data_IF_138427945947
#
_entry.id   IF_138427945947
#
_cell.length_a   1.000
_cell.length_b   1.000
_cell.length_c   1.000
_cell.angle_alpha   90.00
_cell.angle_beta   90.00
_cell.angle_gamma   90.00
#
_symmetry.space_group_name_H-M   'P 1'
#
loop_
_entity.id
_entity.type
_entity.pdbx_description
1 polymer ?
#
# COMPACT_ATOMS: atom_id res chain seq x y z
N UNK A 1 5.80 -27.89 -15.33
CA UNK A 1 5.55 -26.81 -15.85
C UNK A 1 6.57 -25.65 -15.51
N UNK A 2 7.44 -24.80 -16.34
CA UNK A 2 7.92 -23.37 -15.00
C UNK A 2 7.39 -22.42 -15.23
N UNK A 3 7.75 -21.23 -14.23
CA UNK A 3 7.05 -19.87 -14.61
C UNK A 3 7.06 -19.82 -15.94
N UNK A 4 8.11 -19.64 -16.83
CA UNK A 4 7.93 -18.85 -17.91
C UNK A 4 6.64 -19.44 -19.03
N UNK A 5 6.22 -20.83 -18.59
CA UNK A 5 5.21 -21.47 -19.70
C UNK A 5 3.76 -20.88 -18.84
N UNK A 6 3.82 -20.57 -17.90
CA UNK A 6 2.26 -20.32 -17.31
C UNK A 6 2.12 -18.89 -16.81
N UNK A 7 3.33 -18.07 -16.66
CA UNK A 7 3.43 -16.67 -15.93
C UNK A 7 2.88 -16.46 -14.82
N UNK A 8 1.80 -14.99 -14.41
CA UNK A 8 1.73 -15.09 -13.32
C UNK A 8 0.61 -15.05 -13.14
N UNK A 9 -0.25 -15.31 -14.66
CA UNK A 9 -1.84 -15.43 -14.07
C UNK A 9 -2.12 -17.28 -13.61
N UNK A 10 -1.08 -17.82 -14.03
CA UNK A 10 -0.79 -19.37 -13.82
C UNK A 10 -0.46 -19.56 -11.86
N UNK A 11 0.39 -18.72 -11.98
CA UNK A 11 0.78 -18.59 -10.17
C UNK A 11 -0.24 -17.60 -9.25
N UNK A 12 -0.90 -16.91 -9.73
CA UNK A 12 -1.92 -15.69 -8.69
C UNK A 12 -3.11 -16.53 -8.47
N UNK A 13 -2.85 -16.95 -6.78
CA UNK A 13 -3.76 -17.34 -6.26
C UNK A 13 -4.16 -18.90 -6.23
N UNK A 14 -2.70 -19.47 -6.52
CA UNK A 14 -3.24 -20.61 -6.93
C UNK A 14 -2.01 -21.74 -5.38
N UNK A 15 -2.44 -22.43 -5.52
CA UNK A 15 -1.64 -23.28 -4.43
C UNK A 15 -0.46 -24.49 -5.72
N UNK A 16 0.51 -24.81 -5.25
CA UNK A 16 2.03 -24.82 -5.83
C UNK A 16 2.56 -25.74 -5.30
N UNK A 17 2.92 -27.04 -5.39
CA UNK A 17 4.49 -27.68 -5.13
C UNK A 17 5.42 -27.67 -6.18
N UNK A 18 6.95 -27.10 -5.37
CA UNK A 18 7.87 -26.97 -5.68
C UNK A 18 9.02 -27.79 -5.31
N UNK A 19 9.72 -28.23 -6.06
CA UNK A 19 10.84 -29.54 -5.29
C UNK A 19 11.72 -28.44 -4.45
N UNK A 20 12.38 -29.31 -3.89
CA UNK A 20 13.55 -28.48 -2.56
C UNK A 20 14.98 -28.23 -2.88
N UNK A 21 15.64 -27.57 -3.24
CA UNK A 21 16.87 -27.60 -4.23
C UNK A 21 17.80 -26.66 -3.52
N UNK A 22 18.79 -26.49 -3.98
CA UNK A 22 19.90 -25.67 -3.30
C UNK A 22 19.25 -23.98 -2.79
N UNK A 23 18.61 -23.49 -3.87
CA UNK A 23 18.08 -22.42 -3.67
C UNK A 23 16.49 -22.08 -2.65
N UNK A 24 15.82 -23.23 -2.76
CA UNK A 24 14.67 -23.46 -1.53
C UNK A 24 15.03 -24.09 -0.18
N UNK A 25 16.04 -25.03 -0.05
CA UNK A 25 16.91 -25.56 1.13
C UNK A 25 16.86 -24.87 2.12
N UNK A 26 17.31 -23.54 2.13
CA UNK A 26 17.75 -22.71 3.80
C UNK A 26 16.10 -22.01 3.81
N UNK A 27 15.05 -21.95 3.20
CA UNK A 27 13.92 -21.41 3.94
C UNK A 27 12.93 -22.47 4.62
N UNK A 28 13.68 -23.47 3.87
CA UNK A 28 12.97 -24.76 4.47
C UNK A 28 12.89 -25.23 6.20
N UNK A 29 14.50 -24.98 6.40
CA UNK A 29 14.94 -24.85 7.65
C UNK A 29 13.82 -23.97 9.17
N UNK A 30 13.71 -24.95 9.80
CA UNK A 30 12.55 -24.33 10.90
C UNK A 30 11.39 -24.44 10.44
N UNK A 31 11.03 -25.23 9.76
CA UNK A 31 9.64 -26.06 9.23
C UNK A 31 9.28 -27.01 9.66
N UNK A 32 8.14 -27.95 10.28
CA UNK A 32 7.86 -29.16 10.72
C UNK A 32 8.29 -30.45 9.18
N UNK A 33 9.13 -31.12 9.67
CA UNK A 33 9.54 -32.38 9.01
C UNK A 33 10.51 -32.54 8.04
N UNK A 34 11.30 -30.61 7.86
CA UNK A 34 11.81 -30.60 6.91
C UNK A 34 12.97 -31.82 6.68
N UNK A 35 13.36 -31.92 7.63
CA UNK A 35 14.56 -33.47 7.61
C UNK A 35 13.90 -34.27 6.50
N UNK A 36 12.43 -34.26 6.07
CA UNK A 36 12.02 -35.42 5.36
C UNK A 36 10.89 -34.75 4.50
N UNK A 37 11.45 -33.72 3.76
CA UNK A 37 10.36 -33.41 2.83
C UNK A 37 11.35 -33.00 1.50
N UNK A 38 11.19 -33.50 0.49
CA UNK A 38 10.96 -33.19 -0.79
C UNK A 38 10.80 -31.81 -1.73
N UNK A 39 9.57 -31.39 -1.28
CA UNK A 39 8.99 -30.55 -1.78
C UNK A 39 8.46 -29.34 -0.89
N UNK A 40 8.30 -28.54 -1.27
CA UNK A 40 7.06 -27.29 -0.76
C UNK A 40 6.34 -27.15 -1.20
N UNK A 41 4.92 -26.68 0.04
CA UNK A 41 3.70 -25.76 -0.91
C UNK A 41 3.77 -24.64 -0.40
N UNK A 42 3.19 -23.92 -1.56
CA UNK A 42 3.51 -22.29 -1.74
C UNK A 42 2.24 -22.21 -1.89
N UNK A 43 2.04 -20.66 -2.06
CA UNK A 43 0.68 -20.37 -2.27
C UNK A 43 1.22 -18.65 -2.84
N UNK A 44 0.98 -18.56 -4.27
CA UNK A 44 0.81 -17.65 -5.37
C UNK A 44 0.09 -16.39 -4.88
N UNK A 45 0.93 -15.50 -4.50
CA UNK A 45 0.36 -13.30 -4.44
C UNK A 45 1.23 -12.80 -5.51
N UNK A 46 0.04 -10.99 -5.51
CA UNK A 46 1.19 -10.56 -6.41
C UNK A 46 1.56 -9.24 -5.54
N UNK A 47 2.00 -9.17 -4.81
CA UNK A 47 2.56 -7.79 -4.40
C UNK A 47 2.73 -6.32 -5.23
N UNK A 48 2.46 -5.49 -4.93
CA UNK A 48 1.94 -4.47 -6.14
C UNK A 48 3.38 -3.96 -6.10
N UNK A 49 4.12 -3.78 -5.35
CA UNK A 49 5.40 -3.39 -4.65
C UNK A 49 6.74 -3.98 -5.46
N UNK A 50 6.65 -5.49 -5.55
CA UNK A 50 7.62 -6.55 -5.32
C UNK A 50 7.52 -7.54 -6.27
N UNK A 51 5.99 -7.55 -6.97
CA UNK A 51 5.98 -8.65 -7.58
C UNK A 51 5.59 -9.97 -7.23
N UNK A 52 5.65 -11.04 -8.07
CA UNK A 52 4.71 -11.89 -8.27
C UNK A 52 5.98 -12.76 -7.16
N UNK A 53 5.09 -13.24 -6.10
CA UNK A 53 5.42 -13.88 -5.11
C UNK A 53 4.84 -15.06 -4.82
N UNK A 54 5.38 -16.08 -3.60
CA UNK A 54 5.18 -17.07 -3.03
C UNK A 54 5.40 -17.54 -1.83
N UNK A 55 4.30 -17.25 -1.14
CA UNK A 55 4.64 -18.04 0.13
C UNK A 55 4.45 -18.86 0.81
N UNK A 56 5.60 -19.64 1.55
CA UNK A 56 5.90 -20.94 1.61
C UNK A 56 4.44 -21.22 3.22
N UNK A 57 4.24 -22.44 2.24
CA UNK A 57 2.81 -22.57 3.53
C UNK A 57 3.32 -23.73 4.57
N UNK A 58 4.09 -24.99 3.70
CA UNK A 58 4.38 -25.96 4.33
C UNK A 58 5.49 -26.54 3.55
N UNK A 59 6.57 -27.46 4.39
CA UNK A 59 6.97 -28.31 3.99
C UNK A 59 6.46 -29.65 3.56
N UNK A 60 6.83 -30.62 2.07
CA UNK A 60 5.45 -32.01 2.00
C UNK A 60 6.87 -32.97 1.30
N UNK A 61 5.85 -33.91 1.51
CA UNK A 61 6.56 -35.35 0.82
C UNK A 61 6.29 -35.43 -1.07
N UNK A 62 6.59 -35.69 -2.02
CA UNK A 62 6.52 -35.71 -3.25
C UNK A 62 6.39 -37.23 -3.88
N UNK A 63 6.10 -37.94 -4.21
CA UNK A 63 6.14 -39.23 -4.59
C UNK A 63 5.46 -39.00 -5.90
N UNK A 64 5.84 -38.77 -7.13
CA UNK A 64 5.37 -38.79 -8.37
C UNK A 64 4.68 -37.95 -8.77
N UNK A 65 3.09 -38.08 -8.97
CA UNK A 65 2.18 -37.17 -8.69
C UNK A 65 1.35 -37.31 -7.30
N UNK A 66 1.41 -37.68 -6.49
CA UNK A 66 1.22 -37.34 -5.24
C UNK A 66 2.05 -36.41 -4.14
N UNK A 67 1.16 -35.45 -3.94
CA UNK A 67 1.81 -35.01 -2.47
C UNK A 67 0.82 -34.96 -1.37
N UNK A 68 1.97 -35.16 -0.41
CA UNK A 68 1.68 -35.18 1.47
C UNK A 68 2.40 -33.50 1.65
N UNK A 69 1.64 -32.89 2.09
CA UNK A 69 2.05 -31.65 2.63
C UNK A 69 1.45 -31.82 4.37
N UNK A 70 3.27 -31.09 5.38
CA UNK A 70 2.76 -31.08 6.64
C UNK A 70 2.54 -29.93 7.03
N UNK A 71 2.45 -30.19 8.27
CA UNK A 71 2.14 -28.71 9.10
C UNK A 71 2.26 -27.17 8.84
N UNK A 72 1.62 -26.12 9.05
CA UNK A 72 2.67 -24.91 8.93
C UNK A 72 3.54 -24.68 9.95
N UNK A 73 4.81 -24.01 10.21
CA UNK A 73 5.08 -23.16 11.34
C UNK A 73 4.35 -22.26 12.46
N UNK A 74 4.15 -22.12 13.38
CA UNK A 74 3.30 -21.29 13.92
C UNK A 74 3.46 -19.95 14.00
N UNK A 75 4.69 -19.42 14.01
CA UNK A 75 5.49 -18.32 14.17
C UNK A 75 6.25 -17.82 12.84
N UNK A 76 6.87 -18.92 12.08
CA UNK A 76 7.77 -18.65 11.00
C UNK A 76 6.70 -18.30 10.00
N UNK A 77 7.48 -17.18 9.16
CA UNK A 77 6.60 -17.14 7.75
C UNK A 77 8.15 -16.57 6.45
N UNK A 78 7.79 -17.67 5.70
CA UNK A 78 8.95 -17.22 4.17
C UNK A 78 8.29 -16.68 3.03
N UNK A 79 8.73 -16.11 2.20
CA UNK A 79 8.23 -16.13 1.17
C UNK A 79 9.35 -16.04 0.17
N UNK A 80 8.88 -16.53 -1.37
CA UNK A 80 9.77 -17.09 -2.32
C UNK A 80 9.79 -15.88 -3.21
N UNK A 81 10.69 -14.57 -4.06
CA UNK A 81 10.44 -14.11 -4.94
C UNK A 81 10.08 -14.97 -6.38
N UNK A 82 9.49 -15.12 -7.11
CA UNK A 82 8.88 -15.95 -8.42
C UNK A 82 10.77 -16.23 -9.16
N UNK A 83 11.16 -15.01 -9.23
CA UNK A 83 12.63 -14.65 -10.39
C UNK A 83 13.53 -15.83 -9.78
N UNK A 84 13.57 -16.17 -8.26
CA UNK A 84 14.54 -17.26 -7.82
C UNK A 84 14.11 -18.43 -7.85
N UNK A 85 13.07 -18.97 -8.19
CA UNK A 85 12.42 -19.93 -8.95
C UNK A 85 11.79 -20.31 -10.21
N UNK A 86 11.80 -19.21 -11.59
CA UNK A 86 11.57 -19.07 -12.57
C UNK A 86 11.72 -20.66 -13.64
N UNK A 87 13.41 -20.88 -13.08
CA UNK A 87 13.72 -22.62 -13.99
C UNK A 87 12.90 -23.49 -13.40
N UNK A 88 12.56 -23.76 -12.02
CA UNK A 88 12.33 -24.65 -11.11
C UNK A 88 10.80 -25.40 -11.98
N UNK A 89 10.32 -26.43 -11.78
CA UNK A 89 9.32 -27.02 -12.30
C UNK A 89 8.25 -26.93 -10.92
N UNK A 90 6.95 -26.21 -11.72
CA UNK A 90 5.78 -25.62 -10.78
C UNK A 90 5.03 -27.06 -10.92
N UNK A 91 3.76 -27.25 -9.89
CA UNK A 91 3.35 -28.55 -9.50
C UNK A 91 1.82 -27.52 -9.50
N UNK A 92 0.89 -27.45 -10.10
CA UNK A 92 -0.40 -26.98 -9.71
C UNK A 92 -1.08 -27.92 -8.99
N UNK A 93 -1.87 -27.63 -7.63
CA UNK A 93 -2.26 -28.69 -7.03
C UNK A 93 -4.18 -27.82 -7.35
N UNK A 94 -4.89 -28.53 -7.23
CA UNK A 94 -5.95 -28.13 -7.43
C UNK A 94 -6.79 -28.76 -5.73
N UNK A 95 -6.96 -27.21 -5.14
CA UNK A 95 -7.84 -27.86 -4.19
C UNK A 95 -9.11 -27.50 -4.51
N UNK A 96 -10.17 -28.30 -5.41
CA UNK A 96 -11.39 -28.57 -5.14
C UNK A 96 -12.28 -28.41 -4.54
N UNK A 97 -11.91 -29.16 -3.01
CA UNK A 97 -12.51 -29.10 -1.84
C UNK A 97 -12.41 -28.19 -1.00
N UNK A 98 -11.63 -27.40 -0.97
CA UNK A 98 -10.92 -26.26 0.28
C UNK A 98 -10.57 -26.81 1.00
N UNK A 99 -9.59 -27.90 0.87
CA UNK A 99 -8.92 -28.51 1.90
C UNK A 99 -7.85 -28.11 2.40
N UNK A 100 -7.02 -27.48 1.54
CA UNK A 100 -6.10 -26.60 1.80
C UNK A 100 -6.15 -25.43 1.93
N UNK A 101 -6.98 -24.72 1.55
CA UNK A 101 -7.37 -23.68 1.94
C UNK A 101 -7.85 -23.48 2.85
N UNK A 102 -8.54 -24.42 3.63
CA UNK A 102 -9.61 -24.37 5.13
C UNK A 102 -8.13 -24.55 6.18
N UNK A 103 -7.20 -25.64 5.82
CA UNK A 103 -5.94 -25.96 6.66
C UNK A 103 -5.02 -24.53 6.55
N UNK A 104 -4.70 -23.68 5.86
CA UNK A 104 -3.98 -23.11 6.11
C UNK A 104 -4.82 -21.24 5.63
N UNK A 105 -5.62 -21.12 6.10
CA UNK A 105 -6.82 -19.98 6.24
C UNK A 105 -6.09 -18.94 6.69
N UNK A 106 -5.17 -19.58 8.42
CA UNK A 106 -4.66 -18.52 9.05
C UNK A 106 -3.89 -17.67 8.53
N UNK A 107 -2.85 -18.47 8.05
CA UNK A 107 -1.47 -18.07 6.76
C UNK A 107 -2.11 -17.14 5.85
N UNK A 108 -3.03 -17.55 4.88
CA UNK A 108 -3.91 -16.84 3.75
C UNK A 108 -4.13 -15.93 4.22
N UNK A 109 -5.06 -15.24 5.22
CA UNK A 109 -5.77 -14.20 5.62
C UNK A 109 -4.78 -13.18 6.29
N UNK A 110 -3.62 -13.61 6.22
CA UNK A 110 -2.07 -12.37 6.11
C UNK A 110 -2.23 -11.73 4.71
N UNK A 111 -2.47 -12.77 3.69
CA UNK A 111 -1.87 -12.09 2.30
C UNK A 111 -3.62 -11.50 1.89
N UNK A 112 -4.51 -10.93 2.45
CA UNK A 112 -5.43 -10.02 2.08
C UNK A 112 -4.93 -8.82 2.26
N UNK A 113 -3.62 -8.64 3.13
CA UNK A 113 -3.29 -7.15 2.89
C UNK A 113 -2.48 -6.47 1.45
N UNK A 114 -2.51 -8.33 0.47
CA UNK A 114 -2.28 -7.51 -0.66
C UNK A 114 -3.18 -7.87 -1.86
N UNK A 115 -4.39 -7.74 -1.21
CA UNK A 115 -5.64 -7.39 -2.03
C UNK A 115 -5.68 -6.01 -2.64
N UNK A 116 -6.02 -6.05 -4.30
CA UNK A 116 -5.95 -4.79 -4.71
C UNK A 116 -7.55 -3.97 -4.89
N UNK A 117 -7.78 -2.48 -4.93
CA UNK A 117 -8.45 -2.25 -5.23
C UNK A 117 -9.27 -2.32 -6.44
N UNK A 118 -10.47 -2.95 -7.13
CA UNK A 118 -11.49 -2.84 -8.32
C UNK A 118 -10.51 -3.16 -9.27
N UNK A 119 -10.22 -1.52 -9.24
CA UNK A 119 -9.43 -0.88 -10.68
C UNK A 119 -7.75 -1.48 -10.85
N UNK A 120 -7.30 -1.86 -10.19
CA UNK A 120 -5.85 -2.32 -10.33
C UNK A 120 -6.59 -3.95 -10.55
N UNK A 121 -7.23 -4.56 -9.67
CA UNK A 121 -7.59 -6.16 -9.79
C UNK A 121 -7.90 -6.18 -11.50
N UNK A 122 -9.04 -5.10 -11.66
CA UNK A 122 -9.46 -5.03 -13.32
C UNK A 122 -8.24 -4.98 -14.01
N UNK A 123 -7.41 -3.89 -13.69
CA UNK A 123 -6.18 -4.10 -14.91
C UNK A 123 -5.08 -5.52 -14.78
N UNK A 124 -5.29 -6.46 -13.78
CA UNK A 124 -4.46 -7.53 -13.79
C UNK A 124 -5.64 -8.58 -14.67
N UNK A 125 -6.59 -8.42 -15.04
CA UNK A 125 -7.29 -9.42 -15.86
C UNK A 125 -7.63 -8.73 -17.64
N UNK A 126 -6.49 -7.80 -17.89
CA UNK A 126 -6.32 -7.29 -18.87
C UNK A 126 -5.24 -8.35 -19.85
N UNK A 127 -5.58 -9.32 -20.24
CA UNK A 127 -4.89 -10.21 -20.62
C UNK A 127 -4.12 -9.40 -22.39
N UNK A 128 -4.24 -8.45 -22.76
CA UNK A 128 -3.89 -7.67 -24.20
C UNK A 128 -2.61 -6.64 -23.10
N UNK A 129 -2.24 -6.70 -21.90
CA UNK A 129 -1.44 -6.04 -21.45
C UNK A 129 0.05 -6.70 -21.05
N UNK A 130 -0.76 -8.41 -21.37
CA UNK A 130 0.69 -9.18 -21.31
C UNK A 130 1.86 -9.03 -21.63
N UNK A 131 1.89 -8.64 -22.83
CA UNK A 131 3.21 -8.49 -23.57
C UNK A 131 3.95 -7.28 -23.15
N UNK A 132 2.99 -6.10 -22.30
CA UNK A 132 4.22 -5.11 -21.90
C UNK A 132 4.85 -5.56 -20.48
N UNK A 133 3.87 -6.01 -20.04
CA UNK A 133 4.05 -6.37 -18.35
C UNK A 133 5.77 -6.70 -18.35
N UNK A 134 6.17 -6.08 -17.32
CA UNK A 134 7.42 -7.33 -16.39
C UNK A 134 7.53 -8.42 -15.76
N UNK A 135 7.91 -9.11 -16.58
CA UNK A 135 8.26 -11.03 -16.07
C UNK A 135 7.61 -11.09 -14.51
N UNK A 136 7.97 -10.56 -13.73
CA UNK A 136 7.91 -10.63 -12.58
C UNK A 136 7.15 -9.63 -11.75
N UNK A 137 7.00 -7.87 -12.50
CA UNK A 137 6.45 -7.27 -11.43
C UNK A 137 5.24 -7.31 -12.34
N UNK A 138 4.04 -8.02 -12.31
CA UNK A 138 2.84 -8.10 -13.66
C UNK A 138 2.60 -6.92 -13.51
N UNK A 139 2.43 -5.75 -12.06
CA UNK A 139 1.71 -4.44 -12.36
C UNK A 139 2.47 -3.26 -12.96
N UNK A 140 3.96 -3.97 -13.00
CA UNK A 140 4.92 -2.82 -13.90
C UNK A 140 4.66 -3.39 -15.76
N UNK A 141 4.55 -2.00 -16.40
CA UNK A 141 4.42 -2.08 -17.97
C UNK A 141 5.56 -1.03 -18.37
N UNK A 142 6.15 -1.76 -19.92
CA UNK A 142 6.58 -0.29 -20.56
C UNK A 142 5.90 -0.04 -21.21
N UNK A 143 5.71 1.26 -21.41
CA UNK A 143 5.19 2.33 -22.24
C UNK A 143 6.04 3.39 -23.38
N UNK A 144 5.59 3.65 -24.14
CA UNK A 144 6.28 4.50 -24.98
C UNK A 144 5.92 6.25 -24.49
N UNK A 145 6.44 7.34 -23.94
CA UNK A 145 6.45 8.33 -23.26
C UNK A 145 6.67 9.41 -24.40
N UNK A 146 5.99 9.84 -25.01
CA UNK A 146 6.30 11.17 -25.55
C UNK A 146 7.29 12.15 -24.86
N UNK A 147 8.20 12.46 -26.01
CA UNK A 147 9.36 13.96 -25.25
C UNK A 147 8.70 14.95 -26.05
N UNK A 148 9.13 15.86 -25.15
CA UNK A 148 9.06 17.39 -25.71
C UNK A 148 9.51 17.41 -26.86
N UNK A 149 10.51 16.86 -28.06
CA UNK A 149 10.57 17.26 -29.15
C UNK A 149 9.84 16.47 -30.11
N UNK A 150 9.05 15.76 -29.39
CA UNK A 150 8.02 14.63 -30.43
C UNK A 150 8.12 12.95 -30.48
N UNK A 151 10.02 12.52 -30.15
CA UNK A 151 9.83 11.48 -30.59
C UNK A 151 9.44 10.50 -28.85
N UNK A 152 9.70 9.07 -29.34
CA UNK A 152 9.33 8.57 -28.30
C UNK A 152 10.25 7.49 -27.22
N UNK A 153 10.45 7.43 -25.84
CA UNK A 153 11.24 6.63 -25.09
C UNK A 153 10.65 6.15 -23.98
N UNK A 154 11.23 4.61 -24.33
CA UNK A 154 10.42 3.72 -23.42
C UNK A 154 11.09 3.72 -21.81
N UNK A 155 9.45 3.81 -21.40
CA UNK A 155 9.75 3.96 -19.84
C UNK A 155 9.29 2.94 -18.93
N UNK A 156 8.92 2.48 -17.76
CA UNK A 156 8.51 1.28 -16.95
C UNK A 156 7.55 2.72 -15.90
N UNK A 157 6.59 1.81 -16.31
CA UNK A 157 5.56 2.43 -15.13
C UNK A 157 4.66 1.63 -14.31
N UNK A 158 4.62 1.60 -13.05
CA UNK A 158 3.49 0.64 -12.12
C UNK A 158 1.41 1.37 -12.47
N UNK A 159 1.20 0.41 -12.89
CA UNK A 159 -0.20 0.57 -13.16
C UNK A 159 -0.66 0.79 -11.57
N UNK A 160 -1.50 1.95 -11.16
CA UNK A 160 -2.27 2.10 -10.55
C UNK A 160 -3.78 2.16 -10.50
N UNK A 161 -4.33 1.77 -11.95
CA UNK A 161 -5.55 1.57 -12.24
C UNK A 161 -6.02 1.80 -13.60
N UNK A 162 -7.16 1.56 -13.48
CA UNK A 162 -7.81 2.02 -14.97
C UNK A 162 -9.28 3.09 -14.75
N UNK A 163 -9.43 4.06 -15.33
CA UNK A 163 -11.07 4.39 -15.58
C UNK A 163 -11.52 3.98 -17.25
N UNK A 164 -12.62 4.23 -17.04
CA UNK A 164 -13.22 4.22 -18.45
C UNK A 164 -12.77 4.31 -19.79
N UNK A 165 -11.88 5.20 -19.76
CA UNK A 165 -11.08 5.23 -21.50
C UNK A 165 -9.73 5.34 -21.05
N UNK A 166 -9.02 5.73 -19.96
CA UNK A 166 -7.52 5.49 -19.98
C UNK A 166 -7.07 4.82 -18.69
N UNK A 167 -5.77 4.53 -18.61
CA UNK A 167 -4.63 3.76 -17.43
C UNK A 167 -3.89 4.73 -16.89
N UNK A 168 -4.25 4.62 -15.48
CA UNK A 168 -2.68 5.84 -14.85
C UNK A 168 -1.80 4.70 -14.31
N UNK A 169 -0.80 5.17 -13.78
CA UNK A 169 0.43 4.46 -13.18
C UNK A 169 1.57 5.94 -12.76
N UNK A 170 2.28 5.10 -12.03
CA UNK A 170 3.39 5.30 -11.82
C UNK A 170 4.82 5.59 -12.34
N UNK A 171 5.28 6.73 -12.73
CA UNK A 171 6.59 6.48 -13.27
C UNK A 171 7.82 5.70 -13.11
N UNK A 172 8.52 5.07 -12.95
CA UNK A 172 9.24 4.12 -12.25
C UNK A 172 10.84 4.55 -12.73
N UNK A 173 11.22 5.01 -13.92
CA UNK A 173 12.23 5.40 -13.65
C UNK A 173 12.51 7.13 -14.61
N UNK A 174 13.39 8.00 -14.44
CA UNK A 174 13.53 9.47 -15.05
C UNK A 174 13.90 8.99 -16.58
N UNK A 175 12.86 10.04 -17.35
CA UNK A 175 13.27 9.74 -18.63
C UNK A 175 14.49 10.03 -19.08
N UNK A 176 15.53 9.89 -19.96
CA UNK A 176 16.14 10.53 -20.22
C UNK A 176 16.25 11.80 -21.06
N UNK A 177 15.03 11.90 -21.57
CA UNK A 177 15.06 13.07 -22.71
C UNK A 177 14.03 14.06 -21.56
N UNK A 178 14.09 15.11 -22.34
CA UNK A 178 13.13 16.35 -21.40
C UNK A 178 11.73 15.93 -22.09
N UNK A 179 10.79 15.64 -20.74
CA UNK A 179 9.01 15.27 -20.72
C UNK A 179 8.61 16.18 -20.37
N UNK A 180 7.10 16.02 -20.02
CA UNK A 180 6.46 16.60 -18.88
C UNK A 180 6.41 16.28 -17.81
N UNK A 181 6.49 14.82 -17.57
CA UNK A 181 6.70 14.23 -16.34
C UNK A 181 8.23 13.51 -15.84
N UNK A 182 8.18 13.49 -14.86
CA UNK A 182 9.46 12.58 -14.03
C UNK A 182 8.95 11.72 -13.17
N UNK A 183 10.50 11.05 -13.01
CA UNK A 183 9.75 9.47 -11.73
C UNK A 183 9.41 9.96 -10.66
N UNK A 184 8.51 8.72 -10.09
CA UNK A 184 7.51 9.43 -9.02
C UNK A 184 6.08 9.93 -9.79
N UNK A 185 5.83 10.89 -10.81
CA UNK A 185 4.45 11.48 -10.90
C UNK A 185 3.96 10.20 -11.45
N UNK A 186 2.66 10.17 -11.42
CA UNK A 186 1.37 9.72 -12.02
C UNK A 186 0.55 10.13 -13.48
N UNK A 187 0.95 9.24 -13.90
CA UNK A 187 0.79 10.00 -15.56
C UNK A 187 -0.61 9.03 -16.21
N UNK A 188 -1.04 10.02 -17.45
CA UNK A 188 -2.09 8.81 -17.92
C UNK A 188 -1.62 8.22 -19.17
N UNK A 189 -1.63 7.04 -19.98
CA UNK A 189 -1.79 6.70 -21.16
C UNK A 189 -2.86 5.33 -21.35
N UNK A 190 -2.88 5.27 -22.80
CA UNK A 190 -3.32 4.41 -23.58
C UNK A 190 -2.91 3.77 -24.29
N UNK A 191 -3.87 2.56 -24.65
CA UNK A 191 -3.41 1.61 -25.59
C UNK A 191 -3.51 2.42 -27.31
N UNK A 192 -2.29 2.21 -27.94
CA UNK A 192 -2.01 1.83 -29.65
C UNK A 192 -2.22 0.53 -30.34
N UNK A 193 -2.54 0.32 -31.36
CA UNK A 193 -2.61 -0.79 -32.43
C UNK A 193 -1.41 0.04 -33.40
N UNK A 194 -0.22 -0.94 -33.47
CA UNK A 194 0.69 -0.65 -34.34
C UNK A 194 0.02 -1.03 -35.60
N UNK A 195 0.94 -0.74 -36.89
CA UNK A 195 0.60 -1.18 -37.90
C UNK A 195 0.79 -2.55 -37.99
N UNK A 196 1.60 -3.52 -37.34
CA UNK A 196 1.58 -4.94 -37.54
C UNK A 196 0.72 -5.69 -36.46
N UNK A 197 -0.39 -4.73 -36.18
CA UNK A 197 -0.94 -4.97 -35.11
C UNK A 197 -0.89 -5.59 -33.28
N UNK A 198 -0.15 -4.94 -33.13
CA UNK A 198 0.83 -5.33 -31.81
C UNK A 198 0.03 -3.97 -31.01
N UNK A 199 -0.29 -4.41 -30.22
CA UNK A 199 -0.65 -3.18 -28.66
C UNK A 199 0.13 -2.58 -27.96
N UNK A 200 0.76 -1.31 -27.81
CA UNK A 200 1.55 -0.88 -27.26
C UNK A 200 1.22 -0.32 -26.21
N UNK A 201 1.59 0.29 -24.85
CA UNK A 201 1.35 1.60 -24.23
C UNK A 201 2.09 2.91 -24.62
N UNK A 202 1.37 4.23 -24.09
CA UNK A 202 1.55 5.19 -24.75
C UNK A 202 1.09 6.55 -23.88
N UNK A 203 2.47 7.43 -23.79
CA UNK A 203 1.80 8.27 -23.11
C UNK A 203 2.21 9.65 -23.21
N UNK A 204 1.37 10.82 -23.38
CA UNK A 204 2.31 11.94 -23.73
C UNK A 204 2.93 12.92 -22.93
N UNK A 205 2.91 12.06 -21.47
CA UNK A 205 3.36 12.48 -19.78
C UNK A 205 2.51 13.74 -19.38
N UNK A 206 1.05 13.37 -19.74
CA UNK A 206 0.37 14.02 -19.17
C UNK A 206 0.11 13.69 -17.64
N UNK A 207 -0.05 14.29 -16.73
CA UNK A 207 -0.08 13.92 -15.05
C UNK A 207 -1.29 13.94 -15.15
N UNK A 208 -1.84 12.91 -14.02
CA UNK A 208 -3.47 12.84 -13.59
C UNK A 208 -3.28 13.67 -12.16
N UNK A 209 -4.03 14.62 -12.03
CA UNK A 209 -4.19 15.24 -11.07
C UNK A 209 -5.07 13.87 -10.01
N UNK A 210 -4.67 13.46 -9.13
CA UNK A 210 -4.93 12.39 -7.72
C UNK A 210 -5.71 13.27 -7.00
N UNK A 211 -6.56 13.27 -6.70
CA UNK A 211 -7.58 13.89 -5.60
C UNK A 211 -7.42 13.37 -4.48
N UNK A 212 -6.79 14.06 -3.46
CA UNK A 212 -6.98 13.59 -2.01
C UNK A 212 -8.44 12.71 -1.43
N UNK A 213 -8.05 11.55 -0.83
CA UNK A 213 -9.25 11.23 -0.18
C UNK A 213 -10.28 12.30 0.16
N UNK A 214 -11.29 11.83 0.34
CA UNK A 214 -12.14 12.87 0.94
C UNK A 214 -13.20 11.74 2.24
N UNK A 215 -13.48 12.93 3.20
CA UNK A 215 -14.06 12.83 4.30
C UNK A 215 -15.12 11.84 4.38
N UNK A 216 -16.45 12.10 3.38
CA UNK A 216 -17.10 11.20 2.67
C UNK A 216 -16.62 9.67 2.06
N UNK A 217 -15.57 9.59 1.94
CA UNK A 217 -15.18 8.13 1.35
C UNK A 217 -14.32 7.80 2.66
N UNK A 218 -14.02 7.87 3.14
CA UNK A 218 -13.33 7.56 4.44
C UNK A 218 -14.46 6.91 5.52
N UNK A 219 -15.54 7.92 6.10
CA UNK A 219 -16.88 7.89 6.89
C UNK A 219 -17.38 6.81 5.98
N UNK A 220 -17.64 6.31 4.95
CA UNK A 220 -17.90 5.40 4.13
C UNK A 220 -17.23 4.12 4.20
N UNK A 221 -16.13 3.85 4.38
CA UNK A 221 -15.31 2.66 4.93
C UNK A 221 -15.47 2.58 5.81
N UNK A 222 -15.45 3.24 7.07
CA UNK A 222 -15.53 3.07 8.56
C UNK A 222 -16.49 2.47 8.55
N UNK A 223 -18.25 2.60 8.04
CA UNK A 223 -19.03 2.09 8.64
C UNK A 223 -18.92 1.10 7.61
N UNK A 224 -18.90 0.87 6.77
CA UNK A 224 -18.60 -0.15 6.00
C UNK A 224 -18.06 -1.50 7.02
N UNK A 225 -16.69 -1.78 7.69
CA UNK A 225 -15.64 -1.72 8.84
C UNK A 225 -16.73 -2.30 9.42
N UNK A 226 -16.93 -1.32 10.17
CA UNK A 226 -17.85 -1.85 11.45
C UNK A 226 -19.04 -2.42 11.76
N UNK A 227 -19.99 -2.50 10.20
CA UNK A 227 -20.68 -3.29 10.25
C UNK A 227 -20.37 -4.53 9.70
N UNK A 228 -19.35 -4.81 8.76
CA UNK A 228 -18.52 -5.82 8.81
C UNK A 228 -16.88 -6.27 9.15
N UNK A 229 -16.71 -6.32 9.73
CA UNK A 229 -15.13 -6.33 10.04
C UNK A 229 -14.39 -7.43 9.49
N UNK A 230 -14.22 -6.87 7.72
CA UNK A 230 -13.43 -8.24 6.90
C UNK A 230 -11.79 -7.27 6.86
N UNK A 231 -10.93 -8.05 6.70
CA UNK A 231 -9.92 -7.53 6.25
C UNK A 231 -9.84 -6.53 5.09
N UNK A 232 -10.61 -7.04 4.18
CA UNK A 232 -10.97 -6.18 2.83
C UNK A 232 -11.57 -4.59 3.28
N UNK A 233 -12.67 -4.92 4.17
CA UNK A 233 -12.95 -3.72 4.44
C UNK A 233 -12.22 -2.55 5.11
N UNK A 234 -11.15 -3.45 6.00
CA UNK A 234 -9.80 -2.83 6.88
C UNK A 234 -8.84 -2.09 6.03
N UNK A 235 -8.55 -2.98 4.68
CA UNK A 235 -7.61 -2.35 3.59
C UNK A 235 -8.32 -1.04 3.26
N UNK A 236 -9.37 -1.18 2.69
CA UNK A 236 -9.80 -0.14 2.54
C UNK A 236 -10.01 1.21 3.06
N UNK A 237 -9.89 1.24 4.72
CA UNK A 237 -9.72 2.32 5.20
C UNK A 237 -8.29 2.76 4.86
N UNK A 238 -7.26 2.00 5.02
CA UNK A 238 -5.68 1.74 4.86
C UNK A 238 -5.32 2.65 3.63
N UNK A 239 -6.03 2.30 2.60
CA UNK A 239 -6.15 3.12 1.53
C UNK A 239 -6.18 4.38 1.33
N UNK A 240 -7.38 4.57 1.74
CA UNK A 240 -7.93 6.04 2.27
C UNK A 240 -7.28 6.98 3.31
N UNK A 241 -6.19 6.50 4.14
CA UNK A 241 -5.84 6.81 5.15
C UNK A 241 -4.36 7.12 4.53
N UNK A 242 -3.67 6.82 3.73
CA UNK A 242 -2.74 6.92 3.26
C UNK A 242 -2.87 8.19 2.58
N UNK A 243 -3.65 9.09 1.34
CA UNK A 243 -3.82 9.82 0.91
C UNK A 243 -4.60 10.76 1.16
N UNK A 244 -5.00 10.58 2.74
CA UNK A 244 -6.08 11.80 3.21
C UNK A 244 -5.14 13.00 3.65
N UNK A 245 -5.68 14.18 3.42
CA UNK A 245 -5.96 15.51 4.75
C UNK A 245 -6.28 15.61 6.00
N UNK A 246 -6.01 15.88 6.82
CA UNK A 246 -6.35 15.87 8.02
C UNK A 246 -5.87 17.09 9.15
N UNK A 247 -6.90 17.22 10.01
CA UNK A 247 -6.71 18.22 10.71
C UNK A 247 -6.32 17.64 12.23
N UNK A 248 -5.28 18.60 12.77
CA UNK A 248 -4.72 18.38 13.99
C UNK A 248 -5.25 19.61 14.97
N UNK A 249 -5.08 19.04 16.24
CA UNK A 249 -5.50 20.25 17.32
C UNK A 249 -3.93 20.59 17.67
N UNK A 250 -3.60 21.48 17.65
CA UNK A 250 -2.14 22.46 18.33
C UNK A 250 -2.19 23.36 19.64
N UNK A 251 -1.60 23.08 20.41
CA UNK A 251 -1.46 24.35 21.71
C UNK A 251 -0.23 25.18 20.71
N UNK A 252 -0.75 26.00 20.66
CA UNK A 252 0.35 27.28 19.97
C UNK A 252 1.21 27.77 21.22
N UNK A 253 2.45 27.29 21.31
CA UNK A 253 3.44 28.04 22.44
C UNK A 253 4.23 29.26 21.82
N UNK A 254 4.32 30.45 22.12
CA UNK A 254 4.61 31.55 22.04
C UNK A 254 5.78 31.98 22.94
N UNK A 255 6.34 33.08 22.53
CA UNK A 255 7.99 33.07 23.68
C UNK A 255 7.38 34.05 24.49
N UNK A 256 8.05 34.08 25.79
CA UNK A 256 7.59 35.22 26.90
C UNK A 256 8.03 36.56 25.88
N UNK A 257 8.58 37.00 25.46
CA UNK A 257 8.69 38.46 24.43
C UNK A 257 7.63 39.26 23.74
N UNK A 258 7.18 37.69 23.15
CA UNK A 258 5.54 37.52 22.30
C UNK A 258 4.44 37.89 23.25
N UNK A 259 4.65 36.74 24.47
CA UNK A 259 3.50 37.00 25.12
C UNK A 259 3.50 38.54 25.84
N UNK A 260 4.48 39.12 26.20
CA UNK A 260 4.90 40.46 26.90
C UNK A 260 4.51 41.38 25.85
N UNK A 261 4.30 41.30 24.21
CA UNK A 261 3.96 42.35 22.93
C UNK A 261 2.25 41.88 22.83
N UNK A 262 1.48 40.63 23.06
CA UNK A 262 0.07 40.38 23.15
C UNK A 262 -0.39 40.97 24.36
N UNK A 263 0.29 40.91 25.29
CA UNK A 263 -0.45 41.88 26.85
C UNK A 263 -1.06 42.97 26.38
N UNK A 264 0.13 43.16 25.75
CA UNK A 264 0.70 45.62 25.49
C UNK A 264 -0.37 45.86 24.53
N UNK A 265 -1.12 44.55 23.38
CA UNK A 265 -1.39 45.02 21.83
C UNK A 265 -2.85 45.70 22.00
N UNK A 266 -3.47 46.59 21.66
CA UNK A 266 -4.99 46.88 21.60
C UNK A 266 -5.25 46.62 20.60
N UNK A 267 -6.57 46.31 20.44
CA UNK A 267 -7.49 45.47 19.25
C UNK A 267 -7.64 46.63 18.10
N UNK A 268 -7.25 45.79 17.08
CA UNK A 268 -6.52 46.21 15.63
C UNK A 268 -5.47 46.43 15.55
N UNK A 269 -4.09 46.19 16.57
CA UNK A 269 -2.28 46.28 16.47
C UNK A 269 -2.16 45.10 15.51
N UNK A 270 -1.45 45.05 14.24
CA UNK A 270 -0.73 44.02 14.24
C UNK A 270 0.84 43.86 14.67
N UNK A 271 1.44 43.10 15.22
CA UNK A 271 2.80 42.55 15.20
C UNK A 271 3.67 41.01 14.60
N UNK A 272 4.83 40.97 14.63
CA UNK A 272 5.28 40.32 13.94
C UNK A 272 5.68 39.70 15.51
N UNK A 273 5.53 38.35 15.15
CA UNK A 273 6.47 37.42 16.17
C UNK A 273 8.33 37.62 15.79
N UNK A 274 8.69 37.27 17.41
CA UNK A 274 10.31 37.42 16.99
C UNK A 274 10.70 36.42 16.61
N UNK A 275 10.17 34.88 17.19
CA UNK A 275 10.62 33.85 17.46
C UNK A 275 9.52 32.71 16.84
N UNK A 276 10.09 31.96 16.10
CA UNK A 276 8.99 30.33 15.30
C UNK A 276 8.09 30.00 16.74
N UNK A 277 6.68 30.11 15.81
CA UNK A 277 5.70 29.67 16.81
C UNK A 277 5.66 27.97 16.93
N UNK A 278 5.98 27.31 18.03
CA UNK A 278 5.46 25.96 18.29
C UNK A 278 4.89 25.44 18.05
N UNK A 279 4.00 24.61 17.42
CA UNK A 279 2.48 24.03 17.32
C UNK A 279 2.57 22.91 18.08
N UNK A 280 2.05 22.46 19.10
CA UNK A 280 1.94 21.22 19.91
C UNK A 280 1.02 20.77 19.68
N UNK A 281 1.03 19.25 19.13
CA UNK A 281 -0.09 18.58 19.01
C UNK A 281 -0.99 18.42 20.61
N UNK A 282 -2.05 18.29 20.47
CA UNK A 282 -2.78 17.82 21.69
C UNK A 282 -2.90 16.41 21.69
N UNK A 283 -2.80 15.83 22.38
CA UNK A 283 -3.09 14.58 23.12
C UNK A 283 -4.07 13.99 23.89
N UNK A 284 -5.33 13.29 23.49
CA UNK A 284 -6.16 12.58 24.11
C UNK A 284 -6.30 11.73 25.39
N UNK A 285 -6.36 11.68 26.23
CA UNK A 285 -6.82 10.48 27.19
C UNK A 285 -7.88 9.33 27.69
N UNK A 286 -7.97 8.05 27.15
CA UNK A 286 -9.11 7.49 27.85
C UNK A 286 -8.23 6.58 28.29
N UNK A 287 -9.15 6.40 29.77
CA UNK A 287 -8.83 5.78 30.59
C UNK A 287 -7.10 5.59 31.04
N UNK A 288 -6.46 4.47 31.08
CA UNK A 288 -4.76 4.51 30.97
C UNK A 288 -3.81 4.63 29.56
N UNK A 289 -5.01 4.92 28.44
CA UNK A 289 -4.28 4.85 27.23
C UNK A 289 -4.39 5.98 26.75
N UNK A 290 -3.08 6.48 26.08
CA UNK A 290 -3.15 8.30 25.33
C UNK A 290 -3.55 7.88 23.75
N UNK A 291 -3.75 8.73 23.09
CA UNK A 291 -3.98 8.96 21.50
C UNK A 291 -3.69 10.26 20.78
N UNK A 292 -3.52 9.65 19.64
CA UNK A 292 -2.97 11.13 18.94
C UNK A 292 -4.41 11.50 18.16
N UNK A 293 -4.88 12.37 18.45
CA UNK A 293 -5.92 12.99 17.72
C UNK A 293 -6.12 13.26 16.41
N UNK A 294 -6.61 12.98 15.58
CA UNK A 294 -6.71 13.81 13.73
C UNK A 294 -8.26 13.91 13.89
N UNK A 295 -8.79 15.25 12.55
CA UNK A 295 -9.97 15.38 12.67
C UNK A 295 -9.96 15.26 10.89
N UNK A 296 -11.11 14.73 10.13
CA UNK A 296 -11.24 14.82 8.55
C UNK A 296 -11.77 16.37 8.27
N UNK A 297 -12.58 16.90 8.79
CA UNK A 297 -12.56 18.17 8.79
C UNK A 297 -12.48 19.29 10.21
N UNK A 298 -12.73 20.56 10.50
CA UNK A 298 -12.38 21.57 11.62
C UNK A 298 -13.71 21.38 11.98
N UNK A 299 -14.98 20.93 11.05
CA UNK A 299 -16.18 20.84 12.13
C UNK A 299 -16.47 19.64 12.89
N UNK A 300 -15.35 18.27 12.29
CA UNK A 300 -15.69 16.57 13.53
C UNK A 300 -14.85 17.49 14.69
N UNK A 301 -13.93 18.57 14.64
CA UNK A 301 -13.60 18.73 15.94
C UNK A 301 -14.90 19.39 16.89
N UNK A 302 -16.21 19.85 16.64
CA UNK A 302 -16.79 20.90 17.51
C UNK A 302 -16.13 21.65 18.10
N UNK A 303 -16.75 22.05 19.17
CA UNK A 303 -16.59 22.69 20.56
C UNK A 303 -15.24 22.70 21.28
N UNK A 304 -14.55 21.61 20.87
CA UNK A 304 -12.97 21.28 21.64
C UNK A 304 -12.30 21.84 20.75
N UNK A 305 -12.08 21.69 19.42
CA UNK A 305 -11.62 22.50 18.33
C UNK A 305 -11.55 24.03 18.55
N UNK A 306 -12.42 24.57 18.98
CA UNK A 306 -12.11 25.90 19.51
C UNK A 306 -11.25 26.56 20.52
N UNK A 307 -10.48 25.60 21.34
CA UNK A 307 -9.97 25.69 22.50
C UNK A 307 -8.21 25.88 21.52
N UNK A 308 -7.89 25.40 20.33
CA UNK A 308 -6.78 24.84 19.80
C UNK A 308 -6.62 25.28 18.63
N UNK A 309 -5.36 25.94 17.97
CA UNK A 309 -4.69 25.86 16.84
C UNK A 309 -5.17 24.69 15.81
N UNK A 310 -5.21 25.57 14.78
CA UNK A 310 -5.63 24.13 13.79
C UNK A 310 -4.35 24.03 12.75
N UNK A 311 -3.45 22.61 12.32
CA UNK A 311 -2.77 22.35 11.81
C UNK A 311 -3.36 21.30 10.25
N UNK A 312 -3.13 21.92 8.66
CA UNK A 312 -3.35 20.93 8.25
C UNK A 312 -2.18 19.88 7.47
N UNK A 313 -2.24 18.88 7.21
CA UNK A 313 -1.16 17.75 7.08
C UNK A 313 -1.74 16.56 6.10
N UNK A 314 -0.89 15.63 5.39
CA UNK A 314 -1.20 14.70 5.42
C UNK A 314 -1.21 13.71 6.43
N UNK A 315 -2.41 13.01 6.39
CA UNK A 315 -2.09 11.61 7.35
C UNK A 315 -1.14 10.96 7.62
N UNK A 316 -0.27 10.67 6.96
CA UNK A 316 1.33 9.91 7.05
C UNK A 316 2.11 11.08 7.56
N UNK A 317 1.72 12.10 7.86
CA UNK A 317 3.01 12.93 8.02
C UNK A 317 2.57 12.96 9.85
N UNK A 318 1.36 12.80 10.07
CA UNK A 318 0.74 12.54 11.52
C UNK A 318 1.20 11.69 12.59
N UNK A 319 1.61 10.61 11.75
CA UNK A 319 2.61 8.91 12.01
C UNK A 319 3.23 9.26 12.68
N UNK A 320 4.65 9.89 12.06
CA UNK A 320 5.58 10.28 13.39
C UNK A 320 5.23 11.43 14.23
N UNK A 321 4.42 12.32 13.95
CA UNK A 321 4.52 13.26 15.01
C UNK A 321 3.66 12.72 16.33
N UNK A 322 2.50 11.14 16.40
CA UNK A 322 2.20 10.23 16.69
C UNK A 322 3.30 9.57 17.79
N UNK A 323 4.48 8.79 16.46
CA UNK A 323 5.09 7.77 17.22
C UNK A 323 6.43 8.78 18.14
N UNK A 324 6.82 9.68 17.94
CA UNK A 324 7.69 10.91 18.76
C UNK A 324 6.61 11.45 19.85
N UNK A 325 5.47 11.71 20.01
CA UNK A 325 5.36 11.73 21.27
C UNK A 325 5.64 11.49 22.90
N UNK A 326 5.45 12.30 23.58
CA UNK A 326 6.17 12.18 24.92
C UNK A 326 5.28 10.91 25.53
N UNK A 327 3.99 11.20 25.43
CA UNK A 327 3.08 10.33 26.26
C UNK A 327 2.86 8.87 25.70
N UNK A 328 3.74 8.64 24.74
CA UNK A 328 3.36 7.21 23.96
C UNK A 328 2.57 6.65 23.66
N UNK A 329 1.64 7.29 22.67
CA UNK A 329 0.10 6.66 22.23
C UNK A 329 0.16 5.01 22.22
N UNK A 330 -0.91 5.24 22.08
CA UNK A 330 -1.44 3.33 21.98
C UNK A 330 -1.69 3.49 20.31
N UNK A 331 -2.01 4.93 19.87
CA UNK A 331 -2.49 4.72 18.35
C UNK A 331 -3.22 6.32 18.15
N UNK A 332 -3.62 6.28 16.50
CA UNK A 332 -4.12 7.42 16.10
C UNK A 332 -5.58 7.24 16.31
N UNK A 333 -6.22 7.87 16.50
CA UNK A 333 -7.79 8.14 16.97
C UNK A 333 -8.42 9.43 15.98
N UNK A 334 -9.01 8.95 15.18
CA UNK A 334 -10.10 9.45 14.01
C UNK A 334 -11.33 10.59 14.48
N UNK A 335 -11.70 11.25 14.57
CA UNK A 335 -12.64 11.92 14.90
C UNK A 335 -13.62 11.44 16.05
N UNK A 336 -12.48 12.01 17.61
CA UNK A 336 -12.84 11.34 18.21
C UNK A 336 -14.05 11.66 19.15
N UNK A 337 -14.92 12.89 18.65
CA UNK A 337 -16.06 12.91 19.17
C UNK A 337 -17.55 13.19 18.41
N UNK A 338 -17.32 11.81 17.51
CA UNK A 338 -18.40 11.75 16.21
C UNK A 338 -18.34 10.54 16.15
N UNK A 339 -17.52 10.21 15.01
CA UNK A 339 -17.55 8.51 14.83
C UNK A 339 -16.26 8.23 14.73
N UNK A 340 -15.89 7.70 15.89
CA UNK A 340 -13.99 7.31 16.72
C UNK A 340 -13.99 6.24 15.82
N UNK A 341 -12.90 6.12 15.24
CA UNK A 341 -11.79 5.44 14.41
C UNK A 341 -10.90 5.65 15.07
N UNK A 342 -9.87 3.91 15.93
CA UNK A 342 -8.94 3.93 16.37
C UNK A 342 -7.87 3.10 14.98
N UNK A 343 -7.11 3.93 14.49
CA UNK A 343 -5.81 2.94 14.07
C UNK A 343 -4.92 2.84 15.23
N UNK A 344 -4.80 1.77 15.61
CA UNK A 344 -3.12 1.14 16.32
C UNK A 344 -1.93 1.40 15.70
N UNK A 345 -1.15 1.58 16.79
CA UNK A 345 0.42 1.47 16.21
C UNK A 345 1.19 0.74 14.87
N UNK A 346 0.78 -0.64 15.29
CA UNK A 346 1.12 -1.55 14.21
C UNK A 346 0.21 -1.23 12.92
N UNK A 347 -1.30 -1.06 12.82
CA UNK A 347 -1.60 -0.39 11.40
C UNK A 347 -0.86 0.70 10.77
N UNK A 348 -0.61 1.47 11.66
CA UNK A 348 -0.02 2.76 11.45
C UNK A 348 1.31 2.24 10.49
N UNK A 349 2.12 1.84 11.12
CA UNK A 349 3.46 0.83 10.60
C UNK A 349 3.42 0.88 9.07
N UNK A 350 2.10 -0.35 9.18
CA UNK A 350 1.91 -0.99 7.78
C UNK A 350 1.62 0.56 6.56
N UNK A 351 0.77 1.19 7.42
CA UNK A 351 0.20 2.68 6.33
C UNK A 351 1.38 3.15 6.26
N UNK A 352 2.21 3.47 6.77
CA UNK A 352 3.46 4.29 6.33
C UNK A 352 3.98 3.73 5.22
N UNK A 353 4.40 2.34 5.44
CA UNK A 353 5.51 1.53 4.68
C UNK A 353 5.03 1.82 3.09
N UNK A 354 2.79 1.89 3.04
CA UNK A 354 2.70 1.57 1.65
C UNK A 354 2.92 2.95 0.54
N UNK A 355 3.59 3.91 1.78
CA UNK A 355 4.17 5.31 1.25
C UNK A 355 2.66 6.14 0.63
N UNK A 356 2.75 7.84 -0.39
CA UNK A 356 1.18 8.22 -0.60
C UNK A 356 1.37 8.22 -2.00
N UNK A 357 0.05 7.83 -2.75
CA UNK A 357 0.52 8.64 -4.22
C UNK A 357 0.58 10.15 -4.54
N UNK A 358 0.66 11.24 -3.78
CA UNK A 358 1.35 12.80 -2.96
C UNK A 358 2.48 12.60 -2.64
N UNK A 359 3.22 13.76 -3.58
CA UNK A 359 4.55 13.88 -2.75
C UNK A 359 4.33 15.10 -1.68
N UNK A 360 4.68 14.53 -0.89
CA UNK A 360 4.83 15.14 0.63
C UNK A 360 5.99 16.03 0.56
N UNK A 361 5.82 17.50 1.15
CA UNK A 361 6.59 18.62 0.84
C UNK A 361 7.88 18.19 1.76
N UNK A 362 9.03 17.70 1.56
CA UNK A 362 10.41 17.76 2.12
C UNK A 362 10.31 18.91 3.34
N UNK A 363 10.23 18.74 4.84
CA UNK A 363 10.43 19.63 5.30
C UNK A 363 11.60 19.91 5.76
#
# INVERSE_FOLDING_TARGET
MTYKDIGFRGVYHQFIAIDINETTEKVCQGYPNSDKANCLLVYGYIDHTAGTTLEILACGHREKNSFIFYDSPTEKRDIIRIGAVEELELYLIDDKNEELFNRYSKRLEVLQVFTVDESLAQTRSMGFLDSSRHPYYPDDIQLYLQTNSGEFEVCWVRIEGADEKTLFGKLLNEPFKQSKCHEGDIIEFSLFKTENGKLVCVSDGTKRQLEPANENKLKTAIMRFNNDKTNENLISIMELLRDILIWIPCNAVISDTDVAKLKNAKAGMTFKSTDDIRMIPDILQNGDEYFFPVFTSAAEMGEYGDNFSKIEKWFLEAIPLAFNNEKKVSGIVINAFTEPFVVPNDLLKVIQEQGSHFKMKEQ
#
